data_IF_346506515504
#
_entry.id   IF_346506515504
#
_cell.length_a   1.000
_cell.length_b   1.000
_cell.length_c   1.000
_cell.angle_alpha   90.00
_cell.angle_beta   90.00
_cell.angle_gamma   90.00
#
_symmetry.space_group_name_H-M   'P 1'
#
loop_
_entity.id
_entity.type
_entity.pdbx_description
1 polymer ?
#
# COMPACT_ATOMS: atom_id res chain seq x y z
N UNK A 1 -2.32 -14.26 19.32
CA UNK A 1 -1.67 -14.84 18.04
C UNK A 1 -0.33 -13.55 18.01
N UNK A 2 1.11 -14.16 17.35
CA UNK A 2 2.09 -12.83 17.52
C UNK A 2 2.38 -12.52 16.25
N UNK A 3 1.35 -13.26 15.11
CA UNK A 3 2.08 -12.46 13.84
C UNK A 3 1.93 -11.11 13.28
N UNK A 4 0.98 -10.24 14.28
CA UNK A 4 1.69 -8.59 14.00
C UNK A 4 2.71 -8.55 14.78
N UNK A 5 3.06 -8.52 15.62
CA UNK A 5 4.36 -8.54 16.67
C UNK A 5 5.68 -9.02 15.75
N UNK A 6 5.60 -10.21 15.42
CA UNK A 6 6.71 -10.69 14.22
C UNK A 6 7.33 -9.71 12.84
N UNK A 7 5.67 -9.33 12.39
CA UNK A 7 5.71 -8.73 11.25
C UNK A 7 6.42 -7.48 11.55
N UNK A 8 6.06 -6.64 12.90
CA UNK A 8 6.31 -5.56 13.68
C UNK A 8 7.85 -5.14 13.23
N UNK A 9 8.08 -6.40 14.54
CA UNK A 9 9.57 -6.46 13.93
C UNK A 9 10.72 -6.72 13.44
N UNK A 10 10.30 -7.67 12.49
CA UNK A 10 10.69 -8.12 11.07
C UNK A 10 11.39 -6.58 10.12
N UNK A 11 10.28 -6.05 10.34
CA UNK A 11 10.12 -4.49 9.57
C UNK A 11 11.22 -3.78 10.22
N UNK A 12 11.14 -3.30 11.63
CA UNK A 12 11.84 -2.85 12.76
C UNK A 12 13.47 -2.99 12.02
N UNK A 13 13.83 -4.23 11.96
CA UNK A 13 15.18 -5.00 11.75
C UNK A 13 15.67 -4.63 10.38
N UNK A 14 13.90 -4.69 9.46
CA UNK A 14 14.62 -4.64 7.96
C UNK A 14 15.04 -3.24 7.88
N UNK A 15 14.33 -2.07 8.33
CA UNK A 15 14.05 -0.69 7.88
C UNK A 15 15.49 -0.10 7.67
N UNK A 16 16.16 -0.36 8.86
CA UNK A 16 17.95 0.45 8.65
C UNK A 16 18.65 -0.03 7.60
N UNK A 17 18.66 -1.18 7.52
CA UNK A 17 19.53 -2.04 5.87
C UNK A 17 18.69 -1.30 4.83
N UNK A 18 17.51 -1.70 4.58
CA UNK A 18 16.78 -1.08 3.48
C UNK A 18 17.05 0.69 3.39
N UNK A 19 16.90 1.23 4.11
CA UNK A 19 17.36 2.50 4.31
C UNK A 19 19.19 2.98 3.65
N UNK A 20 19.58 2.32 4.18
CA UNK A 20 21.30 2.41 3.73
C UNK A 20 21.22 2.02 2.54
N UNK A 21 20.62 0.90 2.12
CA UNK A 21 20.90 0.59 0.50
C UNK A 21 20.53 1.84 -0.60
N UNK A 22 18.81 2.29 -0.25
CA UNK A 22 18.26 3.36 -0.63
C UNK A 22 19.03 4.39 -0.77
N UNK A 23 19.72 4.87 0.44
CA UNK A 23 19.91 6.23 0.03
C UNK A 23 21.67 6.16 -0.91
N UNK A 24 21.89 4.83 -0.19
CA UNK A 24 23.28 4.87 -1.00
C UNK A 24 23.17 5.10 -2.36
N UNK A 25 22.33 4.17 -3.04
CA UNK A 25 22.07 4.11 -4.51
C UNK A 25 21.42 5.36 -5.01
N UNK A 26 20.63 6.46 -4.12
CA UNK A 26 20.11 8.00 -4.18
C UNK A 26 21.40 8.49 -4.52
N UNK A 27 22.72 8.26 -3.71
CA UNK A 27 23.95 8.34 -3.39
C UNK A 27 24.85 8.79 -4.91
N UNK A 28 24.56 7.46 -5.10
CA UNK A 28 25.59 6.98 -6.75
C UNK A 28 24.69 7.63 -7.99
N UNK A 29 23.49 7.46 -8.02
CA UNK A 29 22.64 8.11 -9.07
C UNK A 29 22.71 9.98 -9.17
N UNK A 30 22.61 11.10 -7.90
CA UNK A 30 23.20 11.99 -7.92
C UNK A 30 24.32 12.49 -8.57
N UNK A 31 25.56 11.27 -8.34
CA UNK A 31 26.57 11.78 -9.07
C UNK A 31 26.91 10.99 -10.18
N UNK A 32 26.06 10.35 -10.79
CA UNK A 32 25.65 10.11 -11.98
C UNK A 32 25.12 10.91 -13.02
N UNK A 33 24.12 12.00 -12.24
CA UNK A 33 23.66 12.74 -12.70
C UNK A 33 21.81 12.71 -13.11
N UNK A 34 21.23 11.07 -12.49
CA UNK A 34 20.20 10.39 -12.79
C UNK A 34 19.12 10.80 -12.21
N UNK A 35 19.51 11.92 -10.73
CA UNK A 35 18.64 12.21 -10.14
C UNK A 35 17.13 12.91 -10.59
N UNK A 36 16.04 12.68 -10.42
CA UNK A 36 15.16 14.04 -11.08
C UNK A 36 15.28 15.17 -10.13
N UNK A 37 15.71 16.40 -10.64
CA UNK A 37 15.85 17.56 -9.91
C UNK A 37 14.21 17.85 -9.19
N UNK A 38 13.16 17.25 -9.58
CA UNK A 38 11.62 18.43 -8.78
C UNK A 38 11.26 16.84 -8.06
N UNK A 39 11.23 17.16 -7.17
CA UNK A 39 10.08 16.41 -5.82
C UNK A 39 8.83 17.71 -5.97
N UNK A 40 7.92 16.72 -6.09
CA UNK A 40 6.53 17.07 -5.57
C UNK A 40 6.57 17.82 -4.28
N UNK A 41 5.93 19.22 -4.11
CA UNK A 41 6.17 20.09 -2.98
C UNK A 41 4.58 19.30 -1.95
N UNK A 42 5.21 19.79 -0.97
CA UNK A 42 4.24 19.00 0.02
C UNK A 42 2.47 19.02 0.19
N UNK A 43 1.85 20.48 -0.52
CA UNK A 43 0.87 20.74 -0.82
C UNK A 43 -0.02 19.85 -2.05
N UNK A 44 0.61 19.19 -2.55
CA UNK A 44 0.17 18.15 -3.49
C UNK A 44 0.17 16.79 -3.24
N UNK A 45 0.85 16.60 -2.00
CA UNK A 45 0.71 15.09 -0.84
C UNK A 45 -0.93 14.72 -0.74
N UNK A 46 -2.02 15.87 -0.22
CA UNK A 46 -3.13 15.56 0.10
C UNK A 46 -4.02 14.40 -1.06
N UNK A 47 -3.80 15.01 -2.02
CA UNK A 47 -4.10 14.48 -3.39
C UNK A 47 -4.37 13.10 -3.68
N UNK A 48 -2.69 12.64 -3.39
CA UNK A 48 -2.06 11.24 -3.07
C UNK A 48 -2.65 10.61 -2.24
N UNK A 49 -2.84 11.17 -0.91
CA UNK A 49 -3.74 10.32 0.01
C UNK A 49 -4.84 10.26 -0.12
N UNK A 50 -6.05 11.41 -0.38
CA UNK A 50 -7.15 10.97 -0.88
C UNK A 50 -7.47 9.85 -2.16
N UNK A 51 -6.86 9.84 -3.29
CA UNK A 51 -7.11 8.70 -4.04
C UNK A 51 -7.01 7.34 -3.65
N UNK A 52 -5.09 7.19 -2.73
CA UNK A 52 -4.68 6.29 -1.71
C UNK A 52 -6.29 5.33 -0.64
N UNK A 53 -6.80 6.61 -0.09
CA UNK A 53 -7.77 6.08 0.87
C UNK A 53 -8.87 5.94 0.07
N UNK A 54 -9.21 6.29 -1.35
CA UNK A 54 -10.75 5.75 -1.95
C UNK A 54 -10.54 4.69 -2.49
N UNK A 55 -8.64 4.20 -3.05
CA UNK A 55 -8.53 3.11 -3.86
C UNK A 55 -8.84 1.83 -2.79
N UNK A 56 -8.17 2.21 -1.56
CA UNK A 56 -8.25 1.44 -0.36
C UNK A 56 -9.84 0.39 0.04
N UNK A 57 -10.51 1.75 0.24
CA UNK A 57 -11.61 1.96 0.68
C UNK A 57 -12.76 0.91 -0.51
N UNK A 58 -12.57 1.70 -1.73
CA UNK A 58 -12.95 0.83 -3.15
C UNK A 58 -12.75 -0.52 -3.18
N UNK A 59 -11.71 -0.73 -3.02
CA UNK A 59 -10.98 -2.49 -3.50
C UNK A 59 -11.75 -3.11 -2.09
N UNK A 60 -11.44 -2.48 -1.25
CA UNK A 60 -11.79 -3.37 0.06
C UNK A 60 -13.58 -3.84 -0.34
N UNK A 61 -14.61 -2.57 -0.41
CA UNK A 61 -15.78 -2.77 -0.59
C UNK A 61 -15.94 -3.74 -2.00
N UNK A 62 -15.21 -4.21 -3.03
CA UNK A 62 -15.21 -5.17 -3.71
C UNK A 62 -14.90 -6.57 -3.60
N UNK A 63 -13.94 -6.93 -2.83
CA UNK A 63 -13.36 -7.68 -2.35
C UNK A 63 -15.30 -8.20 -1.05
N UNK A 64 -15.58 -7.43 -0.32
CA UNK A 64 -17.08 -7.68 0.21
C UNK A 64 -17.96 -7.81 -0.70
N UNK A 65 -18.09 -6.95 -1.59
CA UNK A 65 -20.00 -7.06 -3.04
C UNK A 65 -19.13 -8.82 -3.77
N UNK A 66 -18.20 -9.44 -3.84
CA UNK A 66 -17.39 -10.35 -4.80
C UNK A 66 -18.02 -11.46 -3.57
N UNK A 67 -17.82 -11.12 -2.49
CA UNK A 67 -17.89 -12.65 -1.22
C UNK A 67 -16.43 -13.25 -2.06
N UNK A 68 -15.26 -12.80 -2.09
CA UNK A 68 -13.77 -12.91 -2.29
C UNK A 68 -13.46 -13.94 -1.24
N UNK A 69 -13.95 -13.42 0.32
CA UNK A 69 -13.28 -14.33 1.27
C UNK A 69 -13.70 -15.47 1.20
N UNK A 70 -14.55 -15.94 0.38
CA UNK A 70 -15.52 -17.41 0.16
C UNK A 70 -14.39 -18.39 -0.86
N UNK A 71 -13.59 -17.73 -1.61
CA UNK A 71 -12.99 -17.97 -2.63
C UNK A 71 -11.76 -18.42 -1.76
N UNK A 72 -11.23 -18.05 -0.45
CA UNK A 72 -9.77 -18.29 -0.28
C UNK A 72 -9.99 -18.53 0.86
N UNK A 73 -9.94 -19.44 1.92
CA UNK A 73 -10.17 -20.34 3.02
C UNK A 73 -8.91 -19.65 4.08
N UNK A 74 -8.06 -19.24 3.48
CA UNK A 74 -6.98 -18.15 4.20
C UNK A 74 -7.09 -17.08 4.30
N UNK A 75 -7.81 -16.15 3.86
CA UNK A 75 -8.22 -14.68 4.08
C UNK A 75 -8.15 -14.72 5.17
N UNK A 76 -9.40 -15.48 5.45
CA UNK A 76 -10.27 -15.12 6.90
C UNK A 76 -8.83 -15.34 7.97
N UNK A 77 -8.54 -16.40 7.64
CA UNK A 77 -7.58 -16.96 8.92
C UNK A 77 -6.29 -16.19 9.34
N UNK A 78 -6.05 -15.44 8.09
CA UNK A 78 -4.65 -14.30 8.11
C UNK A 78 -5.56 -12.66 8.65
N UNK A 79 -6.54 -12.41 8.26
CA UNK A 79 -7.00 -11.41 8.68
C UNK A 79 -7.02 -11.18 10.41
N UNK A 80 -7.85 -12.52 10.61
CA UNK A 80 -7.78 -12.55 12.30
C UNK A 80 -7.00 -12.73 12.69
N UNK A 81 -5.52 -13.51 12.22
CA UNK A 81 -4.30 -13.51 13.19
C UNK A 81 -3.75 -11.82 13.25
N UNK A 82 -4.19 -11.24 11.71
CA UNK A 82 -3.68 -9.82 11.59
C UNK A 82 -3.85 -8.87 12.72
N UNK A 83 -5.36 -9.22 12.78
CA UNK A 83 -6.53 -8.46 14.25
C UNK A 83 -6.63 -9.06 15.27
N UNK A 84 -5.87 -9.40 15.74
CA UNK A 84 -5.88 -10.16 17.25
C UNK A 84 -4.99 -9.09 18.16
N UNK A 85 -4.18 -8.79 17.73
CA UNK A 85 -3.79 -7.93 18.22
C UNK A 85 -4.26 -6.40 19.61
N UNK A 86 -3.81 -5.98 20.49
CA UNK A 86 -3.73 -4.49 20.71
C UNK A 86 -3.97 -3.93 19.47
N UNK A 87 -5.07 -2.64 19.13
CA UNK A 87 -5.12 -1.62 18.50
C UNK A 87 -3.99 -0.82 18.21
N UNK A 88 -2.79 -0.67 19.75
CA UNK A 88 -1.68 0.05 19.07
C UNK A 88 -1.03 -0.27 18.56
N UNK A 89 -0.91 -1.64 18.73
CA UNK A 89 0.24 -2.73 17.71
C UNK A 89 -0.25 -2.97 16.54
N UNK A 90 -1.23 -2.84 16.39
CA UNK A 90 -2.13 -2.97 14.65
C UNK A 90 -1.46 -1.82 14.67
N UNK A 91 -1.84 -0.45 14.88
CA UNK A 91 -1.73 0.84 14.30
C UNK A 91 0.01 1.09 14.24
N UNK A 92 0.95 0.72 15.07
CA UNK A 92 2.28 0.73 14.96
C UNK A 92 2.71 -0.10 14.13
N UNK A 93 2.79 -1.43 13.81
CA UNK A 93 3.39 -2.80 13.20
C UNK A 93 2.51 -2.18 11.80
N UNK A 94 1.07 -2.19 11.44
CA UNK A 94 0.55 -2.57 10.18
C UNK A 94 0.36 -1.57 9.54
N UNK A 95 0.17 -0.33 10.10
CA UNK A 95 -0.09 0.91 9.50
C UNK A 95 1.26 1.97 9.33
N UNK A 96 2.09 1.51 10.22
CA UNK A 96 3.58 2.28 10.45
C UNK A 96 4.94 1.36 9.92
N UNK A 97 5.12 0.48 10.49
CA UNK A 97 6.55 -0.34 10.39
C UNK A 97 6.34 -1.12 9.03
N UNK A 98 5.47 -1.33 8.99
CA UNK A 98 4.95 -2.60 7.79
C UNK A 98 4.97 -2.04 6.15
N UNK A 99 4.24 -0.51 6.18
CA UNK A 99 4.43 0.38 4.76
C UNK A 99 5.83 0.71 5.11
N UNK A 100 6.42 0.97 5.58
CA UNK A 100 7.52 2.04 5.52
C UNK A 100 8.79 0.84 5.14
N UNK A 101 8.67 -0.08 5.92
CA UNK A 101 9.42 -1.33 5.15
C UNK A 101 9.11 -1.68 3.95
N UNK A 102 8.31 -1.99 3.61
CA UNK A 102 7.91 -2.13 2.16
C UNK A 102 7.71 -1.21 0.81
N UNK A 103 7.55 -0.06 1.33
CA UNK A 103 7.74 1.00 0.32
C UNK A 103 9.39 1.14 0.09
N UNK A 104 10.60 0.52 1.44
CA UNK A 104 12.02 1.15 0.78
C UNK A 104 12.28 -0.14 0.11
N UNK A 105 11.31 -1.47 0.10
CA UNK A 105 11.95 -2.48 -0.54
C UNK A 105 11.37 -2.04 -2.00
N UNK A 106 10.21 -2.42 -2.23
CA UNK A 106 9.71 -2.05 -3.34
C UNK A 106 9.46 -1.15 -4.00
N UNK A 107 9.25 0.23 -3.57
CA UNK A 107 10.18 1.67 -4.62
C UNK A 107 10.69 1.59 -4.05
N UNK A 108 11.49 2.33 -3.12
CA UNK A 108 12.97 2.91 -3.14
C UNK A 108 14.01 1.95 -3.54
N UNK A 109 13.69 0.66 -4.05
CA UNK A 109 15.37 -0.39 -4.36
C UNK A 109 14.49 -1.20 -5.78
N UNK A 110 13.72 -1.60 -5.86
CA UNK A 110 13.25 -3.15 -6.48
C UNK A 110 12.71 -2.24 -7.47
N UNK A 111 11.29 -1.46 -7.69
CA UNK A 111 11.20 -0.90 -8.82
C UNK A 111 12.20 0.29 -9.36
N UNK A 112 12.61 1.12 -8.39
CA UNK A 112 13.60 1.82 -8.99
C UNK A 112 14.71 1.20 -9.72
N UNK A 113 15.13 0.26 -9.21
CA UNK A 113 16.37 -0.80 -10.02
C UNK A 113 16.10 -1.07 -11.24
N UNK A 114 14.94 -1.70 -11.32
CA UNK A 114 14.87 -2.20 -12.52
C UNK A 114 14.10 -0.93 -13.50
N UNK A 115 13.73 0.21 -12.90
CA UNK A 115 13.16 0.95 -13.89
C UNK A 115 14.21 1.77 -14.97
N UNK A 116 15.42 1.51 -14.01
CA UNK A 116 16.79 1.94 -14.63
C UNK A 116 17.32 1.22 -15.92
N UNK A 117 16.86 -0.23 -16.01
CA UNK A 117 17.22 -1.41 -17.17
C UNK A 117 16.02 -1.32 -18.18
N UNK A 118 14.70 -0.20 -17.48
CA UNK A 118 13.52 -0.93 -17.89
C UNK A 118 12.95 0.16 -18.76
N UNK A 119 11.27 -0.01 -18.96
CA UNK A 119 10.68 1.05 -18.71
C UNK A 119 9.56 1.54 -17.72
N UNK A 120 9.42 2.56 -17.36
CA UNK A 120 8.34 3.08 -16.52
C UNK A 120 7.44 1.57 -16.09
N UNK A 121 6.37 1.48 -16.88
CA UNK A 121 5.17 0.68 -17.18
C UNK A 121 5.77 -1.04 -17.20
N UNK A 122 6.86 -1.34 -17.34
CA UNK A 122 7.25 -2.35 -16.87
C UNK A 122 7.67 -2.72 -15.55
N UNK A 123 8.36 -1.87 -15.08
CA UNK A 123 9.38 -1.51 -13.69
C UNK A 123 7.84 -1.63 -12.79
N UNK A 124 6.94 -0.59 -13.06
CA UNK A 124 5.64 -0.12 -12.12
C UNK A 124 4.86 -1.90 -12.26
N UNK A 125 4.65 -2.66 -13.52
CA UNK A 125 4.08 -4.06 -13.18
C UNK A 125 4.49 -5.10 -12.64
N UNK A 126 6.02 -5.09 -13.08
CA UNK A 126 6.47 -5.92 -12.48
C UNK A 126 6.69 -5.56 -10.78
N UNK A 127 7.40 -5.08 -10.25
CA UNK A 127 7.34 -4.56 -8.78
C UNK A 127 6.03 -4.94 -8.00
N UNK A 128 4.44 -4.80 -9.05
CA UNK A 128 3.38 -4.46 -8.13
C UNK A 128 3.30 -6.11 -8.25
N UNK A 129 3.41 -7.37 -9.22
CA UNK A 129 3.29 -8.31 -9.59
C UNK A 129 4.22 -9.14 -8.25
N UNK A 130 5.34 -8.60 -7.73
CA UNK A 130 5.95 -9.52 -7.01
C UNK A 130 5.49 -8.73 -5.44
N UNK A 131 4.75 -7.35 -5.56
CA UNK A 131 4.83 -6.83 -4.42
C UNK A 131 3.33 -7.70 -3.92
N UNK A 132 2.37 -8.17 -4.92
CA UNK A 132 1.07 -8.75 -4.94
C UNK A 132 1.78 -10.42 -4.44
N UNK A 133 2.02 -11.17 -5.38
CA UNK A 133 2.55 -12.37 -4.73
C UNK A 133 3.02 -12.92 -3.69
N UNK A 134 4.31 -11.77 -2.92
CA UNK A 134 4.46 -12.12 -1.67
C UNK A 134 3.58 -12.03 -0.32
N UNK A 135 2.45 -11.20 -0.54
CA UNK A 135 1.04 -12.32 0.21
C UNK A 135 0.82 -13.72 0.06
N UNK A 136 -0.11 -13.67 1.35
CA UNK A 136 -0.12 -15.50 1.79
C UNK A 136 -1.49 -16.13 1.02
N UNK A 137 -2.22 -15.07 0.61
CA UNK A 137 -3.27 -15.34 0.17
C UNK A 137 -4.11 -14.80 -1.16
N UNK A 138 -4.32 -15.33 -2.03
CA UNK A 138 -5.06 -14.70 -3.36
C UNK A 138 -5.67 -13.94 -3.62
N UNK A 139 -6.66 -13.33 -2.23
CA UNK A 139 -7.39 -11.98 -2.15
C UNK A 139 -6.54 -10.55 -1.66
N UNK A 140 -5.62 -10.96 -1.02
CA UNK A 140 -4.54 -9.82 -0.72
C UNK A 140 -2.83 -10.03 -1.81
N UNK A 141 -2.71 -10.90 -2.42
CA UNK A 141 -2.44 -10.78 -3.55
C UNK A 141 -2.47 -10.03 -4.81
N UNK A 142 -4.14 -10.15 -5.41
CA UNK A 142 -4.68 -9.22 -6.10
C UNK A 142 -4.93 -7.63 -5.50
N UNK A 143 -5.65 -7.26 -4.01
CA UNK A 143 -5.41 -6.18 -3.83
C UNK A 143 -4.28 -5.47 -3.79
N UNK A 144 -2.98 -6.18 -3.12
CA UNK A 144 -1.54 -5.72 -2.94
C UNK A 144 -1.03 -5.45 -4.35
N UNK A 145 -1.59 -6.34 -5.68
CA UNK A 145 -1.06 -5.90 -6.89
C UNK A 145 -1.69 -4.31 -7.33
N UNK A 146 -2.83 -4.32 -7.42
CA UNK A 146 -3.59 -3.05 -7.83
C UNK A 146 -2.95 -2.02 -6.75
N UNK A 147 -2.91 -2.13 -5.56
CA UNK A 147 -2.45 -1.21 -4.85
C UNK A 147 -0.79 -0.48 -4.88
N UNK A 148 0.02 -1.99 -5.37
CA UNK A 148 1.58 -1.96 -5.84
C UNK A 148 1.73 -0.86 -7.12
N UNK A 149 0.72 -0.45 -8.16
CA UNK A 149 0.54 -0.04 -9.42
C UNK A 149 0.13 1.36 -8.79
N UNK A 150 -0.72 1.68 -8.21
CA UNK A 150 -1.16 2.97 -7.41
C UNK A 150 0.61 3.40 -7.00
N UNK A 151 1.14 3.06 -5.62
CA UNK A 151 2.05 3.66 -5.12
C UNK A 151 3.12 3.45 -5.62
N UNK A 152 3.37 2.47 -7.05
CA UNK A 152 4.61 3.00 -8.05
C UNK A 152 4.38 4.25 -8.97
N UNK A 153 3.38 4.51 -9.20
CA UNK A 153 2.47 5.74 -9.76
C UNK A 153 3.13 6.94 -9.02
N UNK A 154 2.27 6.67 -8.12
CA UNK A 154 2.72 7.91 -6.62
C UNK A 154 4.54 8.05 -6.65
N UNK A 155 4.98 7.03 -6.58
CA UNK A 155 6.58 7.11 -6.22
C UNK A 155 6.87 7.92 -7.35
N UNK A 156 6.93 7.59 -8.63
CA UNK A 156 7.50 8.50 -9.99
C UNK A 156 6.68 9.42 -10.21
N UNK A 157 5.50 9.88 -10.04
CA UNK A 157 4.92 11.10 -10.13
C UNK A 157 5.33 11.95 -8.95
N UNK A 158 5.85 11.44 -7.59
CA UNK A 158 6.02 12.67 -6.95
C UNK A 158 7.79 12.48 -6.62
N UNK A 159 8.43 12.15 -7.12
CA UNK A 159 9.67 12.20 -6.95
C UNK A 159 10.44 11.46 -5.44
N UNK A 160 9.69 10.84 -4.76
CA UNK A 160 10.18 10.94 -3.47
C UNK A 160 9.26 9.78 -2.78
N UNK A 161 10.16 8.43 -2.12
CA UNK A 161 9.51 8.15 -1.06
C UNK A 161 8.27 7.89 -0.23
N UNK A 162 8.62 9.24 0.52
CA UNK A 162 7.75 10.10 1.46
C UNK A 162 6.26 10.07 1.11
N UNK A 163 5.85 10.25 -0.35
CA UNK A 163 4.08 10.04 -0.66
C UNK A 163 3.68 8.68 -0.81
N UNK A 164 4.19 7.42 -1.39
CA UNK A 164 4.38 6.42 -1.29
C UNK A 164 3.84 6.04 -0.08
N UNK A 165 4.87 6.05 1.25
CA UNK A 165 5.09 5.42 2.28
C UNK A 165 4.03 6.37 3.22
N UNK A 166 3.65 7.38 2.73
CA UNK A 166 2.26 8.11 3.18
C UNK A 166 0.94 7.58 3.21
N UNK A 167 0.61 7.81 1.51
CA UNK A 167 -0.19 6.91 0.94
C UNK A 167 -0.36 5.34 1.52
N UNK A 168 0.57 4.97 1.72
CA UNK A 168 0.52 3.69 2.17
C UNK A 168 -0.28 3.18 3.68
N UNK A 169 0.70 3.80 4.25
CA UNK A 169 0.41 3.94 5.84
C UNK A 169 -1.13 4.48 6.19
N UNK A 170 -1.47 5.25 5.52
CA UNK A 170 -2.88 6.03 5.51
C UNK A 170 -3.73 4.98 5.00
N UNK A 171 -3.55 4.22 3.77
CA UNK A 171 -4.27 3.23 3.54
C UNK A 171 -4.68 2.03 4.86
N UNK A 172 -3.59 1.59 5.41
CA UNK A 172 -3.42 0.68 5.99
C UNK A 172 -4.13 1.21 7.49
N UNK A 173 -3.80 1.78 7.90
CA UNK A 173 -4.63 3.15 8.95
C UNK A 173 -6.50 3.17 8.81
N UNK A 174 -6.56 3.00 7.67
CA UNK A 174 -8.20 3.38 7.23
C UNK A 174 -8.67 1.64 7.03
N UNK A 175 -8.20 0.69 6.90
CA UNK A 175 -8.04 -0.78 7.60
C UNK A 175 -8.09 -1.56 8.45
N UNK A 176 -7.10 -0.73 9.91
CA UNK A 176 -6.96 -0.71 10.88
C UNK A 176 -8.53 -0.56 11.71
N UNK A 177 -8.88 0.79 11.48
CA UNK A 177 -9.51 1.51 12.04
C UNK A 177 -10.92 0.40 11.73
N UNK A 178 -11.41 0.55 10.34
CA UNK A 178 -12.59 0.81 9.09
C UNK A 178 -12.50 -0.79 10.74
N UNK A 179 -11.90 -2.13 10.44
CA UNK A 179 -12.08 -3.23 11.13
C UNK A 179 -12.16 -2.88 12.01
N UNK A 180 -11.69 -2.49 13.03
CA UNK A 180 -12.19 -2.47 14.76
C UNK A 180 -13.06 -1.83 14.80
N UNK A 181 -13.57 -0.36 14.01
CA UNK A 181 -15.00 0.04 14.38
C UNK A 181 -16.16 -0.68 13.60
N UNK A 182 -16.19 -1.14 12.42
CA UNK A 182 -17.40 -2.05 11.91
C UNK A 182 -17.41 -1.19 11.10
N UNK A 183 -16.72 -0.60 10.53
CA UNK A 183 -17.23 0.54 9.16
C UNK A 183 -17.75 -0.33 8.01
N UNK A 184 -16.99 -1.39 8.08
CA UNK A 184 -17.30 -2.57 6.60
C UNK A 184 -18.52 -3.15 6.89
N UNK A 185 -18.71 -3.80 8.59
CA UNK A 185 -20.14 -4.27 8.65
C UNK A 185 -21.60 -2.82 8.47
N UNK A 186 -21.25 -1.95 8.95
CA UNK A 186 -22.06 -1.11 8.59
C UNK A 186 -22.32 -0.22 7.31
N UNK A 187 -21.46 -0.98 6.57
CA UNK A 187 -21.75 -0.12 4.76
C UNK A 187 -22.67 -1.42 4.76
N UNK A 188 -22.11 -2.77 4.62
CA UNK A 188 -22.84 -3.87 4.86
C UNK A 188 -24.55 -4.34 4.75
N UNK A 189 -25.14 -3.67 5.87
CA UNK A 189 -26.10 -3.16 6.18
C UNK A 189 -26.81 -2.66 5.32
N UNK A 190 -26.50 -2.00 4.14
CA UNK A 190 -27.49 -1.37 3.26
C UNK A 190 -26.64 -1.83 1.82
N UNK A 191 -27.29 -2.53 0.81
CA UNK A 191 -26.11 -2.45 -0.65
C UNK A 191 -26.53 -1.64 -1.76
N UNK A 192 -27.30 -0.39 -1.20
CA UNK A 192 -27.37 0.36 -1.77
C UNK A 192 -26.04 2.19 -1.18
N UNK A 193 -26.11 1.92 0.04
CA UNK A 193 -24.68 2.41 0.55
C UNK A 193 -23.63 1.56 0.09
N UNK A 194 -23.07 0.66 0.13
CA UNK A 194 -21.97 -0.01 -0.17
C UNK A 194 -21.45 0.05 -1.80
N UNK A 195 -22.53 0.19 -2.46
CA UNK A 195 -22.39 0.21 -3.69
C UNK A 195 -22.75 1.88 -4.07
N UNK A 196 -23.20 2.72 -3.27
CA UNK A 196 -22.65 4.15 -3.63
C UNK A 196 -21.72 4.84 -3.40
N UNK A 197 -20.93 4.06 -2.47
CA UNK A 197 -19.72 4.47 -1.70
C UNK A 197 -18.31 4.11 -2.54
N UNK A 198 -18.44 2.78 -2.83
CA UNK A 198 -17.75 1.86 -4.02
C UNK A 198 -18.05 2.58 -5.03
N UNK A 199 -19.04 3.17 -6.10
CA UNK A 199 -18.74 4.32 -7.26
C UNK A 199 -18.06 5.30 -7.07
N UNK A 200 -18.28 6.25 -5.57
CA UNK A 200 -17.51 7.35 -5.28
C UNK A 200 -16.22 7.25 -5.22
N UNK A 201 -15.99 5.90 -4.70
CA UNK A 201 -14.20 5.99 -4.36
C UNK A 201 -13.79 5.71 -5.82
N UNK A 202 -14.40 4.48 -6.48
CA UNK A 202 -13.48 4.57 -8.10
C UNK A 202 -13.69 5.65 -8.59
N UNK A 203 -14.88 6.75 -8.73
CA UNK A 203 -14.80 8.11 -9.12
C UNK A 203 -13.57 8.93 -8.65
N UNK A 204 -13.43 9.46 -7.53
CA UNK A 204 -12.02 9.82 -6.47
C UNK A 204 -10.79 9.20 -6.83
N UNK A 205 -10.83 7.80 -6.90
CA UNK A 205 -9.07 7.46 -7.80
C UNK A 205 -9.22 7.88 -9.04
N UNK A 206 -10.12 7.54 -10.05
CA UNK A 206 -9.55 7.80 -11.36
C UNK A 206 -9.67 9.09 -11.56
N UNK A 207 -10.28 9.94 -11.37
CA UNK A 207 -9.92 11.60 -11.46
C UNK A 207 -8.04 12.08 -10.87
N UNK A 208 -7.91 11.68 -9.66
CA UNK A 208 -6.76 11.46 -9.30
C UNK A 208 -5.44 11.44 -9.77
N UNK A 209 -5.40 10.25 -10.68
CA UNK A 209 -4.78 9.34 -11.28
C UNK A 209 -4.42 10.61 -12.22
N UNK A 210 -4.70 12.00 -12.89
CA UNK A 210 -4.79 12.80 -13.53
C UNK A 210 -3.57 13.61 -13.31
#
# INVERSE_FOLDING_TARGET
>A
DYTTWVEGLSALVTIPVMAILYHGDRKKEKKAGIIPDKKAPLWKYPAALIMALAMSLGLNNLIIIGNLSAVDASYKTTMNAMYSAPLAIQILCLAVLVPICEEYVFRGLFFRRMEKESSFVYAMVYSSVVFGVLHVNLVQMLYGFLLGLMLAYVYEKYGSLKAPAAAHMAMNLLSVLATRYGLYNWMLKDNMRIGVITVVCAMIASTMFV
#
